data_IF_593929771867
#
_entry.id   IF_593929771867
#
_cell.length_a   1.000
_cell.length_b   1.000
_cell.length_c   1.000
_cell.angle_alpha   90.00
_cell.angle_beta   90.00
_cell.angle_gamma   90.00
#
_symmetry.space_group_name_H-M   'P 1'
#
loop_
_entity.id
_entity.type
_entity.pdbx_description
1 polymer ?
#
# COMPACT_ATOMS: atom_id res chain seq x y z
N UNK A 1 -19.74 -5.36 -28.34
CA UNK A 1 -19.07 -5.62 -27.53
C UNK A 1 -19.24 -4.17 -26.44
N UNK A 2 -19.89 -4.41 -25.54
CA UNK A 2 -19.78 -3.12 -24.13
C UNK A 2 -18.66 -2.62 -24.05
N UNK A 3 -18.30 -1.09 -24.34
CA UNK A 3 -17.47 -0.33 -23.65
C UNK A 3 -17.10 -0.92 -22.25
N UNK A 4 -16.12 -0.79 -21.78
CA UNK A 4 -16.55 -0.77 -20.20
C UNK A 4 -16.28 0.30 -19.72
N UNK A 5 -17.14 1.19 -18.73
CA UNK A 5 -17.78 2.06 -18.44
C UNK A 5 -17.64 2.12 -16.82
N UNK A 6 -17.49 2.94 -16.09
CA UNK A 6 -18.16 2.98 -14.19
C UNK A 6 -19.24 2.99 -14.09
N UNK A 7 -19.39 2.55 -13.36
CA UNK A 7 -21.27 2.68 -12.82
C UNK A 7 -21.15 3.13 -11.15
N UNK A 8 -21.91 3.75 -10.74
CA UNK A 8 -22.41 4.46 -9.29
C UNK A 8 -22.41 2.94 -8.61
N UNK A 9 -21.43 2.80 -7.27
CA UNK A 9 -21.31 3.68 -7.05
C UNK A 9 -19.56 3.92 -7.15
N UNK A 10 -18.57 4.97 -7.49
CA UNK A 10 -17.26 4.92 -7.71
C UNK A 10 -16.69 5.28 -6.20
N UNK A 11 -15.45 4.40 -6.30
CA UNK A 11 -14.30 4.18 -5.45
C UNK A 11 -13.47 5.04 -6.03
N UNK A 12 -12.62 5.94 -5.42
CA UNK A 12 -10.91 6.89 -5.64
C UNK A 12 -10.49 5.83 -3.98
N UNK A 13 -9.27 5.03 -5.14
CA UNK A 13 -8.15 4.35 -4.35
C UNK A 13 -7.12 5.15 -4.60
N UNK A 14 -5.84 5.32 -3.84
CA UNK A 14 -4.74 6.05 -4.19
C UNK A 14 -4.76 6.89 -5.56
N UNK A 15 -4.92 6.65 -6.48
CA UNK A 15 -4.95 7.25 -7.73
C UNK A 15 -5.77 6.57 -9.36
N UNK A 16 -6.30 5.88 -8.80
CA UNK A 16 -7.53 4.91 -9.69
C UNK A 16 -8.71 5.20 -9.09
N UNK A 17 -9.88 5.26 -9.93
CA UNK A 17 -11.46 5.17 -10.04
C UNK A 17 -11.83 3.46 -10.03
N UNK A 18 -12.70 3.09 -9.09
CA UNK A 18 -12.82 1.78 -9.12
C UNK A 18 -14.41 1.72 -9.15
N UNK A 19 -15.48 0.79 -9.83
CA UNK A 19 -16.55 0.43 -9.67
C UNK A 19 -16.54 -1.40 -9.36
N UNK A 20 -17.51 -1.02 -8.02
CA UNK A 20 -17.82 -2.60 -7.54
C UNK A 20 -18.67 -3.42 -8.75
N UNK A 21 -20.31 -1.98 -9.14
CA UNK A 21 -21.27 -2.73 -9.60
C UNK A 21 -20.64 -3.22 -11.15
N UNK A 22 -19.59 -2.21 -12.05
CA UNK A 22 -19.40 -2.74 -13.03
C UNK A 22 -18.11 -3.40 -13.18
N UNK A 23 -17.43 -3.62 -12.00
CA UNK A 23 -16.22 -4.12 -12.00
C UNK A 23 -15.09 -3.75 -12.76
N UNK A 24 -15.34 -2.57 -13.33
CA UNK A 24 -14.54 -1.38 -13.79
C UNK A 24 -13.01 -0.51 -13.19
N UNK A 25 -12.24 -0.71 -13.32
CA UNK A 25 -10.95 0.49 -13.14
C UNK A 25 -10.62 1.58 -14.06
N UNK A 26 -10.40 2.52 -13.62
CA UNK A 26 -10.15 3.68 -14.68
C UNK A 26 -8.92 4.02 -13.72
N UNK A 27 -7.66 4.02 -14.58
CA UNK A 27 -6.08 4.26 -14.01
C UNK A 27 -6.14 5.64 -14.35
N UNK A 28 -4.73 5.88 -13.92
CA UNK A 28 -4.35 7.53 -14.30
C UNK A 28 -4.30 8.21 -15.32
N UNK A 29 -4.33 7.29 -16.71
CA UNK A 29 -3.89 7.88 -18.07
C UNK A 29 -5.49 7.81 -18.93
N UNK A 30 -6.52 7.74 -18.14
CA UNK A 30 -7.96 7.54 -18.24
C UNK A 30 -8.54 6.55 -19.01
N UNK A 31 -7.87 5.25 -18.64
CA UNK A 31 -7.97 4.13 -19.70
C UNK A 31 -8.73 3.20 -18.69
N UNK A 32 -10.12 2.79 -19.10
CA UNK A 32 -10.87 1.99 -18.57
C UNK A 32 -10.19 0.14 -18.95
N UNK A 33 -10.49 -0.34 -17.72
CA UNK A 33 -10.33 -1.34 -18.24
C UNK A 33 -11.24 -2.34 -16.85
N UNK A 34 -11.71 -3.39 -17.36
CA UNK A 34 -12.38 -4.46 -16.93
C UNK A 34 -11.97 -5.24 -16.29
N UNK A 35 -11.87 -5.54 -14.74
CA UNK A 35 -11.54 -6.18 -13.91
C UNK A 35 -12.11 -8.18 -14.21
N UNK A 36 -11.67 -8.93 -14.17
CA UNK A 36 -12.23 -10.63 -13.74
C UNK A 36 -13.00 -10.07 -12.88
N UNK A 37 -14.27 -11.21 -12.90
CA UNK A 37 -15.08 -11.50 -11.74
C UNK A 37 -14.53 -11.59 -9.95
N UNK A 38 -13.36 -12.28 -10.06
CA UNK A 38 -12.92 -12.84 -9.46
C UNK A 38 -11.99 -11.34 -8.22
N UNK A 39 -11.16 -10.96 -9.37
CA UNK A 39 -10.44 -10.17 -9.08
C UNK A 39 -11.44 -8.56 -8.46
N UNK A 40 -12.43 -8.43 -9.11
CA UNK A 40 -13.22 -7.27 -8.72
C UNK A 40 -13.79 -7.46 -7.23
N UNK A 41 -14.40 -8.64 -7.47
CA UNK A 41 -14.77 -9.05 -6.28
C UNK A 41 -13.76 -9.03 -4.77
N UNK A 42 -12.78 -9.46 -5.06
CA UNK A 42 -11.66 -9.24 -4.35
C UNK A 42 -11.23 -7.82 -4.17
N UNK A 43 -11.02 -6.92 -5.10
CA UNK A 43 -10.88 -5.68 -4.36
C UNK A 43 -12.44 -5.09 -3.79
N UNK A 44 -13.52 -4.86 -3.92
CA UNK A 44 -13.95 -4.84 -3.35
C UNK A 44 -14.30 -5.62 -1.67
N UNK A 45 -13.57 -6.69 -1.84
CA UNK A 45 -13.56 -6.94 -0.63
C UNK A 45 -12.42 -6.69 0.65
N UNK A 46 -11.54 -6.36 0.22
CA UNK A 46 -10.35 -5.17 0.20
C UNK A 46 -10.59 -3.76 0.40
N UNK A 47 -11.74 -3.27 -0.18
CA UNK A 47 -11.89 -1.78 0.43
C UNK A 47 -13.22 -1.91 1.57
N UNK A 48 -13.96 -2.85 1.46
CA UNK A 48 -15.02 -3.40 2.14
C UNK A 48 -14.60 -3.18 4.14
N UNK A 49 -13.16 -4.20 3.93
CA UNK A 49 -12.09 -4.55 5.04
C UNK A 49 -11.62 -3.06 5.44
N UNK A 50 -11.32 -2.68 4.57
CA UNK A 50 -10.25 -1.15 5.23
C UNK A 50 -10.55 -0.62 6.57
N UNK A 51 -9.51 -0.37 7.63
CA UNK A 51 -8.29 -0.59 7.49
C UNK A 51 -7.56 -2.05 7.83
N UNK A 52 -8.29 -2.78 8.18
CA UNK A 52 -8.30 -4.57 8.58
C UNK A 52 -7.59 -5.18 7.50
N UNK A 53 -6.71 -6.07 8.43
CA UNK A 53 -6.56 -7.22 7.66
C UNK A 53 -7.32 -7.91 6.93
N UNK A 54 -7.93 -8.14 5.82
CA UNK A 54 -8.84 -9.30 5.31
C UNK A 54 -7.44 -10.67 4.88
N UNK A 55 -8.13 -11.95 6.27
CA UNK A 55 -7.82 -12.90 6.71
C UNK A 55 -8.03 -13.85 5.40
N UNK A 56 -6.69 -14.94 4.80
CA UNK A 56 -7.19 -15.67 3.89
C UNK A 56 -8.49 -16.56 3.62
N UNK A 57 -9.22 -17.05 5.62
CA UNK A 57 -10.07 -17.32 5.41
C UNK A 57 -11.68 -16.79 4.88
N UNK A 58 -11.51 -15.57 4.99
CA UNK A 58 -12.36 -14.74 5.06
C UNK A 58 -12.31 -14.47 3.29
N UNK A 59 -11.32 -14.28 2.54
CA UNK A 59 -11.25 -14.25 1.17
C UNK A 59 -12.15 -15.66 0.84
N UNK A 60 -11.84 -16.84 1.39
CA UNK A 60 -11.97 -18.48 0.56
C UNK A 60 -13.81 -17.74 0.65
N UNK A 61 -14.08 -17.32 1.76
CA UNK A 61 -15.41 -17.54 2.43
C UNK A 61 -16.65 -16.53 1.78
N UNK A 62 -15.65 -15.47 1.31
CA UNK A 62 -16.34 -14.68 0.70
C UNK A 62 -16.74 -14.49 -0.85
N UNK A 63 -15.50 -15.59 -1.48
CA UNK A 63 -15.39 -15.36 -2.64
C UNK A 63 -15.78 -16.39 -3.46
N UNK A 64 -15.55 -17.78 -2.64
CA UNK A 64 -15.61 -19.19 -2.86
C UNK A 64 -16.78 -19.11 -1.98
N UNK A 65 -18.16 -18.91 -2.10
CA UNK A 65 -19.36 -19.33 -1.40
C UNK A 65 -19.97 -20.39 -2.43
N UNK A 66 -19.32 -21.76 -1.76
CA UNK A 66 -20.08 -22.95 -1.89
C UNK A 66 -19.02 -23.36 -2.82
N UNK A 67 -17.45 -24.00 -2.94
CA UNK A 67 -16.54 -23.60 -3.43
C UNK A 67 -15.26 -23.50 -2.54
N UNK A 68 -14.15 -24.46 -3.17
CA UNK A 68 -13.01 -24.20 -1.94
C UNK A 68 -11.69 -23.84 -2.91
N UNK A 69 -11.29 -22.94 -2.17
CA UNK A 69 -9.83 -21.94 -2.43
C UNK A 69 -8.83 -22.42 -1.78
N UNK A 70 -7.59 -22.96 -2.80
CA UNK A 70 -6.10 -23.02 -2.18
C UNK A 70 -5.36 -21.87 -2.22
N UNK A 71 -4.61 -21.95 -0.80
CA UNK A 71 -3.65 -20.97 -0.72
C UNK A 71 -2.99 -20.25 -2.24
N UNK A 72 -2.54 -21.06 -3.14
CA UNK A 72 -2.28 -21.39 -4.40
C UNK A 72 -3.33 -20.52 -5.29
N UNK A 73 -4.17 -20.65 -5.73
CA UNK A 73 -5.38 -19.97 -6.04
C UNK A 73 -5.58 -18.41 -5.83
N UNK A 74 -5.47 -18.48 -3.98
CA UNK A 74 -5.62 -16.99 -3.88
C UNK A 74 -4.33 -16.07 -3.57
N UNK A 75 -3.22 -16.59 -4.35
CA UNK A 75 -1.83 -16.27 -4.55
C UNK A 75 -2.35 -15.36 -5.53
N UNK A 76 -2.79 -16.47 -6.80
CA UNK A 76 -2.84 -16.09 -8.02
C UNK A 76 -3.83 -14.94 -8.39
N UNK A 77 -4.86 -14.91 -8.03
CA UNK A 77 -6.20 -13.90 -7.81
C UNK A 77 -5.47 -12.81 -7.38
N UNK A 78 -4.92 -12.70 -6.51
CA UNK A 78 -3.78 -11.22 -5.77
C UNK A 78 -3.23 -11.28 -6.78
N UNK A 79 -2.23 -12.01 -7.61
CA UNK A 79 -0.82 -11.64 -8.35
C UNK A 79 -2.09 -11.27 -9.76
N UNK A 80 -2.77 -11.43 -9.90
CA UNK A 80 -3.70 -11.28 -11.30
C UNK A 80 -4.08 -9.48 -11.03
N UNK A 81 -4.85 -9.49 -9.56
CA UNK A 81 -5.42 -8.19 -9.80
C UNK A 81 -3.98 -6.84 -9.14
N UNK A 82 -2.92 -7.13 -9.07
CA UNK A 82 -1.55 -6.53 -8.64
C UNK A 82 -1.37 -5.96 -9.77
N UNK A 83 -1.34 -7.01 -10.88
CA UNK A 83 -1.28 -6.73 -12.67
C UNK A 83 -2.07 -5.59 -13.11
N UNK A 84 -3.60 -6.16 -12.85
CA UNK A 84 -4.06 -5.21 -13.52
C UNK A 84 -4.20 -3.40 -12.72
N UNK A 85 -4.01 -3.60 -11.64
CA UNK A 85 -3.81 -2.47 -10.98
C UNK A 85 -2.82 -1.75 -11.45
N UNK A 86 -1.85 -2.39 -11.52
CA UNK A 86 -0.29 -1.76 -12.14
C UNK A 86 0.67 -1.38 -10.30
N UNK A 87 -0.20 -2.14 -9.60
CA UNK A 87 0.74 -2.57 -8.12
C UNK A 87 2.08 -3.47 -8.18
N UNK A 88 3.13 -2.82 -9.00
CA UNK A 88 4.09 -3.74 -8.91
C UNK A 88 5.20 -3.49 -7.97
N UNK A 89 4.93 -2.29 -7.16
CA UNK A 89 5.84 -2.18 -6.13
C UNK A 89 5.13 -3.11 -4.70
N UNK A 90 3.60 -3.70 -5.14
CA UNK A 90 3.01 -4.33 -3.83
C UNK A 90 2.63 -2.86 -2.36
N UNK A 91 2.51 -2.00 -3.22
CA UNK A 91 2.52 -0.75 -2.28
C UNK A 91 1.00 -0.41 -2.24
N UNK A 92 -0.11 -1.04 -2.78
CA UNK A 92 -1.03 -0.70 -2.71
C UNK A 92 -1.91 -1.88 -2.23
N UNK A 93 -1.54 -3.15 -2.42
CA UNK A 93 -2.31 -4.04 -2.00
C UNK A 93 -0.87 -5.10 -1.03
N UNK A 94 -0.91 -4.82 -0.15
CA UNK A 94 0.07 -4.99 1.54
C UNK A 94 -0.16 -6.70 1.86
N UNK A 95 0.51 -7.61 1.41
CA UNK A 95 0.59 -8.89 2.41
C UNK A 95 1.00 -9.03 3.36
N UNK A 96 0.33 -9.05 4.66
CA UNK A 96 0.43 -9.27 5.90
C UNK A 96 1.30 -11.02 6.28
N UNK A 97 2.58 -11.43 6.65
CA UNK A 97 2.75 -12.60 7.06
C UNK A 97 1.62 -13.47 7.79
N UNK A 98 1.78 -14.64 7.40
CA UNK A 98 0.53 -15.50 8.34
C UNK A 98 -0.76 -14.97 8.54
N UNK A 99 -1.23 -13.57 7.87
CA UNK A 99 -2.52 -13.36 8.57
C UNK A 99 -3.18 -12.97 7.21
N UNK A 100 -2.90 -12.41 5.93
CA UNK A 100 -3.69 -11.90 4.82
C UNK A 100 -2.95 -10.62 4.04
N UNK A 101 -4.01 -9.89 3.65
CA UNK A 101 -3.46 -8.99 2.74
C UNK A 101 -4.30 -7.62 3.42
N UNK A 102 -4.01 -6.53 2.88
CA UNK A 102 -4.50 -5.12 3.65
C UNK A 102 -4.40 -3.98 2.41
N UNK A 103 -5.18 -3.19 2.15
CA UNK A 103 -5.11 -2.14 1.53
C UNK A 103 -4.71 -1.23 2.00
N UNK A 104 -3.48 -0.46 1.67
CA UNK A 104 -2.42 0.61 1.94
C UNK A 104 -3.16 1.81 2.11
N UNK A 105 -4.38 2.54 1.05
CA UNK A 105 -5.24 3.50 0.79
C UNK A 105 -6.27 3.32 1.66
N UNK A 106 -6.79 4.44 2.06
CA UNK A 106 -8.22 4.70 2.30
C UNK A 106 -9.00 4.98 1.04
N UNK A 107 -10.38 4.28 0.83
CA UNK A 107 -11.33 4.01 -0.56
C UNK A 107 -12.25 5.11 0.09
N UNK A 108 -12.32 6.65 -0.84
CA UNK A 108 -12.83 7.28 -0.81
C UNK A 108 -14.60 6.90 -1.87
N UNK A 109 -15.54 7.04 -1.17
CA UNK A 109 -16.63 7.25 -2.18
C UNK A 109 -16.97 8.71 -3.11
N UNK A 110 -17.13 8.29 -4.38
CA UNK A 110 -17.40 9.55 -5.19
C UNK A 110 -19.25 9.39 -5.13
N UNK A 111 -19.69 10.18 -4.71
CA UNK A 111 -21.21 10.43 -5.09
C UNK A 111 -21.30 11.63 -5.85
N UNK A 112 -21.59 11.33 -6.64
CA UNK A 112 -22.22 12.32 -7.78
C UNK A 112 -23.18 13.80 -7.75
N UNK A 113 -22.73 14.24 -6.54
CA UNK A 113 -23.37 15.21 -5.72
C UNK A 113 -22.20 16.02 -5.43
N UNK A 114 -21.79 17.01 -6.64
CA UNK A 114 -21.53 18.71 -6.87
C UNK A 114 -20.81 18.87 -8.09
N UNK A 115 -21.62 18.77 -9.12
CA UNK A 115 -21.35 19.14 -10.22
C UNK A 115 -21.35 20.92 -10.46
N UNK A 116 -21.08 21.53 -9.98
CA UNK A 116 -20.46 22.50 -9.08
C UNK A 116 -19.63 23.56 -9.14
N UNK A 117 -18.60 23.64 -10.23
CA UNK A 117 -17.55 24.94 -10.37
C UNK A 117 -16.55 25.03 -9.15
N UNK A 118 -15.22 25.02 -9.23
CA UNK A 118 -14.38 25.86 -9.34
C UNK A 118 -13.33 25.89 -10.06
N UNK A 119 -13.55 25.82 -11.46
CA UNK A 119 -12.83 25.98 -12.74
C UNK A 119 -11.93 27.51 -12.72
N UNK A 120 -10.64 27.53 -12.11
CA UNK A 120 -9.40 28.50 -13.04
C UNK A 120 -7.74 28.29 -12.40
N UNK A 121 -7.00 28.39 -13.25
CA UNK A 121 -6.60 28.10 -14.52
C UNK A 121 -5.28 28.01 -14.68
N UNK A 122 -5.21 27.04 -15.81
CA UNK A 122 -3.40 26.50 -16.10
C UNK A 122 -3.02 28.02 -16.95
N UNK A 123 -1.74 28.20 -16.88
CA UNK A 123 -0.72 28.93 -17.42
C UNK A 123 -0.56 28.69 -18.11
N UNK A 124 -0.65 28.57 -19.77
CA UNK A 124 0.24 28.25 -21.11
C UNK A 124 1.54 28.89 -21.12
N UNK A 125 2.67 28.08 -21.92
CA UNK A 125 3.64 28.23 -22.69
C UNK A 125 4.67 27.99 -21.77
N UNK A 126 5.62 26.71 -22.09
CA UNK A 126 6.30 26.97 -23.30
C UNK A 126 7.42 25.84 -24.09
N UNK A 127 6.77 25.84 -24.89
CA UNK A 127 8.12 24.83 -25.83
C UNK A 127 8.83 24.04 -25.64
N UNK A 128 9.26 22.83 -25.27
CA UNK A 128 10.64 22.26 -25.21
C UNK A 128 10.39 20.82 -25.71
N UNK A 129 10.84 21.35 -26.94
CA UNK A 129 10.61 20.00 -28.02
C UNK A 129 11.55 18.84 -27.57
N UNK A 130 11.19 17.60 -26.84
CA UNK A 130 12.02 16.41 -26.51
C UNK A 130 11.95 15.39 -27.85
N UNK A 131 13.30 15.27 -28.16
CA UNK A 131 14.07 14.82 -29.56
C UNK A 131 13.11 13.04 -29.18
N UNK A 132 12.63 12.91 -30.40
CA UNK A 132 12.34 11.83 -31.05
C UNK A 132 13.35 11.00 -30.43
N UNK A 133 13.55 10.22 -29.39
CA UNK A 133 14.58 8.83 -28.98
C UNK A 133 13.73 7.60 -29.82
N UNK A 134 14.16 7.08 -30.98
CA UNK A 134 13.76 5.90 -31.66
C UNK A 134 14.24 4.81 -30.78
N UNK A 135 13.27 3.98 -30.81
CA UNK A 135 13.17 3.00 -30.08
C UNK A 135 14.28 1.74 -30.26
N UNK A 136 15.10 2.04 -29.52
CA UNK A 136 16.50 0.79 -29.88
C UNK A 136 15.70 -0.33 -29.24
N UNK A 137 16.29 -0.88 -29.95
CA UNK A 137 15.79 -2.56 -29.53
C UNK A 137 16.88 -3.04 -28.98
N UNK A 138 16.71 -3.11 -27.73
CA UNK A 138 18.29 -4.03 -27.11
C UNK A 138 18.06 -5.14 -27.07
N UNK A 139 18.75 -5.48 -28.18
CA UNK A 139 19.06 -7.14 -28.44
C UNK A 139 19.81 -7.80 -27.59
N UNK A 140 18.94 -8.13 -26.72
CA UNK A 140 19.54 -9.57 -25.36
C UNK A 140 20.55 -10.39 -26.16
N UNK A 141 22.10 -10.14 -26.49
CA UNK A 141 22.73 -10.81 -26.42
C UNK A 141 22.51 -11.80 -25.34
N UNK A 142 22.77 -13.33 -25.45
CA UNK A 142 22.85 -14.15 -24.53
C UNK A 142 24.56 -14.69 -25.12
N UNK A 143 25.14 -14.06 -23.44
CA UNK A 143 26.57 -14.59 -23.02
C UNK A 143 26.21 -15.47 -21.76
N UNK A 144 25.72 -16.58 -22.00
CA UNK A 144 25.79 -17.16 -21.00
C UNK A 144 26.98 -18.04 -21.05
N UNK A 145 27.88 -18.06 -20.77
CA UNK A 145 29.02 -19.52 -20.96
C UNK A 145 28.89 -20.29 -19.13
N UNK A 146 29.06 -21.22 -19.49
CA UNK A 146 28.60 -22.39 -18.37
C UNK A 146 29.59 -22.23 -17.19
N UNK A 147 30.53 -21.22 -16.97
CA UNK A 147 31.51 -20.72 -15.84
C UNK A 147 31.36 -19.90 -15.08
N UNK A 148 30.00 -19.34 -15.12
CA UNK A 148 29.58 -18.34 -14.56
C UNK A 148 27.87 -18.91 -13.60
N UNK A 149 27.59 -19.75 -13.64
CA UNK A 149 26.34 -19.85 -13.07
C UNK A 149 26.65 -20.83 -11.41
N UNK A 150 28.03 -21.55 -11.62
CA UNK A 150 28.62 -21.60 -10.11
C UNK A 150 29.02 -20.79 -9.00
N UNK A 151 29.36 -19.86 -9.82
CA UNK A 151 29.84 -18.58 -8.62
C UNK A 151 28.39 -17.94 -7.82
N UNK A 152 27.46 -17.82 -8.46
CA UNK A 152 26.36 -17.54 -8.35
C UNK A 152 25.35 -17.98 -7.52
N UNK A 153 25.65 -19.29 -7.36
CA UNK A 153 25.04 -20.64 -6.33
C UNK A 153 25.72 -20.97 -5.56
N UNK A 154 26.93 -20.14 -4.92
CA UNK A 154 27.62 -20.45 -4.05
C UNK A 154 27.43 -18.80 -3.05
N UNK A 155 27.27 -17.79 -4.16
CA UNK A 155 27.02 -16.69 -3.35
C UNK A 155 25.33 -16.89 -2.84
N UNK A 156 24.62 -17.09 -3.69
CA UNK A 156 22.95 -17.64 -3.20
C UNK A 156 23.61 -18.21 -2.23
N UNK A 157 23.96 -19.43 -1.68
CA UNK A 157 23.89 -20.15 -0.63
C UNK A 157 24.46 -19.72 0.94
N UNK A 158 25.75 -18.62 0.57
CA UNK A 158 26.59 -18.03 1.35
C UNK A 158 25.21 -16.51 2.24
N UNK A 159 24.69 -15.76 0.88
CA UNK A 159 23.76 -15.14 1.77
C UNK A 159 22.81 -15.94 2.05
N UNK A 160 22.21 -17.04 2.03
CA UNK A 160 21.00 -17.82 2.31
C UNK A 160 21.42 -18.57 3.90
N UNK A 161 22.56 -18.81 4.16
CA UNK A 161 23.20 -19.23 5.29
C UNK A 161 23.51 -17.90 6.62
N UNK A 162 23.59 -16.67 5.71
CA UNK A 162 23.89 -15.53 6.47
C UNK A 162 22.55 -15.20 7.10
N UNK A 163 21.58 -15.10 6.17
CA UNK A 163 19.84 -14.86 6.39
C UNK A 163 19.57 -15.94 7.49
N UNK A 164 19.95 -17.02 7.42
CA UNK A 164 19.51 -18.27 8.51
C UNK A 164 19.44 -18.12 10.12
N UNK A 165 20.64 -17.56 9.96
CA UNK A 165 21.57 -16.95 11.65
C UNK A 165 20.31 -15.86 12.35
N UNK A 166 19.36 -15.26 11.91
CA UNK A 166 18.51 -14.52 11.91
C UNK A 166 18.65 -12.94 12.48
N UNK A 167 19.89 -12.83 13.03
CA UNK A 167 20.51 -11.98 14.53
C UNK A 167 20.24 -10.63 13.71
N UNK A 168 20.13 -10.22 12.54
CA UNK A 168 20.06 -8.80 11.93
C UNK A 168 18.82 -8.42 11.90
N UNK A 169 17.81 -8.44 12.32
CA UNK A 169 15.87 -8.38 12.03
C UNK A 169 16.15 -7.64 13.75
N UNK A 170 16.04 -6.29 13.63
CA UNK A 170 15.47 -5.53 15.44
C UNK A 170 14.04 -5.87 15.20
N UNK A 171 13.37 -6.64 16.17
CA UNK A 171 12.53 -7.11 16.87
C UNK A 171 11.22 -5.27 16.55
N UNK A 172 10.90 -5.04 15.69
CA UNK A 172 10.23 -3.81 15.53
C UNK A 172 8.77 -4.25 16.23
N UNK A 173 9.15 -4.43 17.61
CA UNK A 173 7.77 -4.22 17.89
C UNK A 173 6.84 -3.37 18.61
N UNK A 174 5.58 -3.36 17.69
CA UNK A 174 4.51 -2.64 17.61
C UNK A 174 4.00 -2.44 19.35
N UNK A 175 5.18 -1.78 20.18
CA UNK A 175 4.72 -1.10 21.28
C UNK A 175 3.91 0.47 21.11
N UNK A 176 2.61 0.75 20.86
CA UNK A 176 1.77 1.81 21.32
C UNK A 176 0.59 1.12 22.26
N UNK A 177 0.63 2.04 23.15
CA UNK A 177 -0.11 2.37 24.63
C UNK A 177 -0.78 3.74 25.11
N UNK A 178 -1.57 3.95 25.46
CA UNK A 178 -2.22 5.02 26.04
C UNK A 178 -1.95 5.29 27.16
N UNK A 179 -1.11 6.46 27.63
CA UNK A 179 -0.75 6.87 29.15
C UNK A 179 -1.52 8.50 29.33
N UNK A 180 -2.53 8.30 29.88
CA UNK A 180 -3.42 9.40 30.65
C UNK A 180 -4.02 9.81 29.07
N UNK A 181 -3.72 11.00 28.64
CA UNK A 181 -4.36 11.72 27.07
C UNK A 181 -3.10 11.44 25.96
N UNK A 182 -2.03 10.78 26.63
CA UNK A 182 -1.33 10.68 25.34
C UNK A 182 -0.86 9.18 24.98
N UNK A 183 -0.51 9.07 23.50
CA UNK A 183 0.00 8.24 22.86
C UNK A 183 1.46 7.90 22.71
N UNK A 184 1.80 6.82 23.60
CA UNK A 184 3.51 6.81 23.33
C UNK A 184 3.52 5.15 22.18
N UNK A 185 4.99 5.43 21.62
CA UNK A 185 5.04 4.41 20.37
C UNK A 185 6.32 3.57 21.01
N UNK A 186 6.70 3.74 22.47
CA UNK A 186 8.03 3.10 22.55
C UNK A 186 7.48 2.03 23.97
N UNK A 187 8.33 1.91 24.48
CA UNK A 187 8.54 1.44 25.60
C UNK A 187 9.34 2.44 26.94
N UNK A 188 8.75 2.89 27.43
CA UNK A 188 9.29 3.44 28.25
C UNK A 188 10.25 3.16 29.61
N UNK A 189 11.62 3.91 29.83
CA UNK A 189 12.25 3.24 31.08
C UNK A 189 11.33 4.09 32.43
N UNK A 190 11.12 3.04 33.36
CA UNK A 190 10.79 3.91 34.96
C UNK A 190 11.04 5.32 35.16
N UNK A 191 10.19 6.49 34.91
CA UNK A 191 10.45 7.69 34.94
C UNK A 191 10.88 8.11 33.72
N UNK A 192 11.10 7.99 32.69
CA UNK A 192 11.45 8.17 31.62
C UNK A 192 10.28 9.07 31.08
N UNK A 193 9.06 9.20 31.21
CA UNK A 193 8.20 9.90 31.01
C UNK A 193 7.87 11.39 31.56
N UNK A 194 8.55 10.92 32.85
CA UNK A 194 8.15 12.52 34.01
C UNK A 194 9.36 13.25 33.92
N UNK A 195 10.47 13.08 33.09
CA UNK A 195 11.11 14.30 32.44
C UNK A 195 10.76 14.13 30.92
N UNK A 196 9.93 14.16 30.49
CA UNK A 196 9.30 14.88 29.49
C UNK A 196 8.53 16.16 29.82
N UNK A 197 8.45 16.84 29.16
CA UNK A 197 7.51 18.46 29.48
C UNK A 197 6.24 18.11 27.99
N UNK A 198 5.22 17.49 29.13
CA UNK A 198 4.26 17.22 28.08
C UNK A 198 3.43 17.94 28.57
N UNK A 199 2.49 19.03 27.40
CA UNK A 199 1.28 19.82 27.34
C UNK A 199 0.07 18.97 28.24
N UNK A 200 -0.33 19.48 29.09
CA UNK A 200 -2.24 18.83 29.27
C UNK A 200 -2.98 19.45 28.81
N UNK A 201 -2.98 20.14 27.72
CA UNK A 201 -3.72 21.03 27.21
C UNK A 201 -4.79 19.89 25.89
N UNK A 202 -3.36 18.88 25.21
CA UNK A 202 -3.94 18.38 23.75
C UNK A 202 -3.65 17.05 24.23
N UNK A 203 -4.08 16.02 23.52
CA UNK A 203 -3.01 14.77 23.36
C UNK A 203 -1.93 14.56 22.37
N UNK A 204 -0.76 14.47 23.24
CA UNK A 204 0.38 13.98 22.58
C UNK A 204 0.72 12.95 21.94
N UNK A 205 1.21 12.85 20.55
CA UNK A 205 1.39 11.45 20.14
C UNK A 205 3.60 11.72 20.49
N UNK A 206 4.29 10.53 21.44
CA UNK A 206 5.45 10.67 21.43
C UNK A 206 6.39 9.57 20.49
N UNK A 207 6.97 9.50 20.01
CA UNK A 207 8.45 8.75 19.48
C UNK A 207 9.51 9.10 19.99
N UNK A 208 10.21 7.88 20.16
CA UNK A 208 11.88 7.60 20.58
C UNK A 208 12.06 7.62 19.43
N UNK A 209 13.51 8.66 18.80
CA UNK A 209 14.37 8.36 17.55
C UNK A 209 15.34 8.52 18.38
N UNK A 210 16.18 7.09 18.51
CA UNK A 210 17.26 7.07 18.64
C UNK A 210 18.21 8.10 20.17
N UNK A 211 18.17 9.29 20.26
CA UNK A 211 18.59 10.13 20.76
C UNK A 211 17.72 11.23 21.49
N UNK A 212 16.66 11.39 20.63
CA UNK A 212 15.59 12.13 21.07
C UNK A 212 14.33 11.96 21.06
N UNK A 213 13.38 12.71 22.19
CA UNK A 213 11.49 12.36 21.88
C UNK A 213 10.97 13.15 20.92
N UNK A 214 10.53 12.58 19.94
CA UNK A 214 9.55 13.35 19.01
C UNK A 214 7.92 13.77 19.42
N UNK A 215 7.94 15.34 20.15
CA UNK A 215 6.40 15.08 20.27
C UNK A 215 5.41 15.99 19.37
N UNK A 216 4.54 15.17 19.02
CA UNK A 216 3.62 15.43 17.97
C UNK A 216 2.33 15.92 19.14
N UNK A 217 1.60 16.86 18.31
CA UNK A 217 0.08 17.74 18.92
C UNK A 217 -0.86 18.23 17.61
N UNK A 218 -2.09 18.34 18.14
CA UNK A 218 -2.77 18.60 17.24
C UNK A 218 -3.47 19.69 17.36
N UNK A 219 -3.08 20.77 16.54
CA UNK A 219 -4.12 21.98 17.50
C UNK A 219 -4.33 22.83 15.97
N UNK A 220 -5.60 22.81 15.75
CA UNK A 220 -6.25 23.35 15.35
C UNK A 220 -6.55 22.84 13.59
N UNK A 221 -6.26 21.74 13.63
CA UNK A 221 -6.17 20.74 12.55
C UNK A 221 -4.82 20.13 11.86
N UNK A 222 -3.71 21.31 12.55
CA UNK A 222 -2.39 21.15 12.42
C UNK A 222 -1.92 20.60 13.16
N UNK A 223 -0.84 19.58 12.56
CA UNK A 223 -0.17 18.71 13.30
C UNK A 223 1.29 19.33 13.95
N UNK A 224 1.38 20.07 14.78
CA UNK A 224 2.74 20.50 15.06
C UNK A 224 3.74 19.40 16.16
N UNK A 225 4.69 19.37 15.21
CA UNK A 225 5.91 18.41 15.90
C UNK A 225 7.00 19.16 17.08
N UNK A 226 7.60 18.85 17.81
CA UNK A 226 8.72 19.46 18.29
C UNK A 226 9.46 17.95 19.34
N UNK A 227 11.13 18.16 18.82
CA UNK A 227 11.99 17.39 19.40
C UNK A 227 12.42 17.92 20.98
N UNK A 228 12.26 16.98 21.84
CA UNK A 228 12.82 17.46 23.33
C UNK A 228 14.08 16.48 23.08
#
# INVERSE_FOLDING_TARGET
MTQPALEPPIYQVAGFQYSPTSGAIKNQEDKIIRLRAREANLLTALIDSFPEVLSRQSIEDQLWKGSYATNATINQTIKALRFSLEDDQRALIRTIPKQGYVLSSKPHLISEESELVVIQPAPKAEHVEAPLIEKTRLRLSTMFSPLHVGAIAISCLLFFSIGYQGELFPENDRVSHKVGKNWILFKPEPGELEQLKLDSKHPSIISKIKTYHRICQVTEGLTQCKNQ
#
